data_IF_936811096575
#
_entry.id   IF_936811096575
#
_cell.length_a   1.000
_cell.length_b   1.000
_cell.length_c   1.000
_cell.angle_alpha   90.00
_cell.angle_beta   90.00
_cell.angle_gamma   90.00
#
_symmetry.space_group_name_H-M   'P 1'
#
loop_
_entity.id
_entity.type
_entity.pdbx_description
1 polymer ?
#
# COMPACT_ATOMS: atom_id res chain seq x y z
N UNK A 1 -23.12 -15.04 15.88
CA UNK A 1 -21.38 -15.34 15.41
C UNK A 1 -21.22 -15.06 14.06
N UNK A 2 -20.30 -13.58 14.29
CA UNK A 2 -19.84 -13.06 12.69
C UNK A 2 -19.06 -14.01 12.33
N UNK A 3 -19.58 -14.62 10.83
CA UNK A 3 -19.07 -15.82 10.04
C UNK A 3 -17.55 -14.86 9.51
N UNK A 4 -16.66 -15.29 9.81
CA UNK A 4 -15.34 -15.03 9.67
C UNK A 4 -15.29 -15.22 7.92
N UNK A 5 -14.91 -14.08 7.10
CA UNK A 5 -15.10 -14.13 5.66
C UNK A 5 -13.67 -15.02 5.31
N UNK A 6 -13.87 -16.03 5.00
CA UNK A 6 -12.09 -16.54 4.33
C UNK A 6 -12.11 -15.77 2.75
N UNK A 7 -11.70 -15.06 2.96
CA UNK A 7 -10.90 -14.03 1.55
C UNK A 7 -9.98 -14.91 0.82
N UNK A 8 -9.32 -15.74 1.76
CA UNK A 8 -8.06 -16.87 1.07
C UNK A 8 -8.86 -17.40 -0.15
N UNK A 9 -9.94 -18.01 -0.20
CA UNK A 9 -10.70 -19.21 -0.98
C UNK A 9 -11.45 -18.13 -2.10
N UNK A 10 -11.66 -16.61 -2.02
CA UNK A 10 -12.32 -16.31 -3.38
C UNK A 10 -11.46 -16.34 -4.31
N UNK A 11 -9.72 -16.34 -4.36
CA UNK A 11 -9.56 -16.12 -5.64
C UNK A 11 -9.06 -17.78 -6.02
N UNK A 12 -9.21 -18.69 -5.41
CA UNK A 12 -9.94 -19.74 -5.65
C UNK A 12 -10.38 -20.79 -6.16
N UNK A 13 -11.81 -19.87 -5.69
CA UNK A 13 -13.25 -20.72 -6.36
C UNK A 13 -13.69 -19.46 -7.28
N UNK A 14 -12.91 -18.43 -8.06
CA UNK A 14 -12.93 -17.88 -9.00
C UNK A 14 -12.83 -18.27 -10.01
N UNK A 15 -13.85 -17.84 -11.62
CA UNK A 15 -14.05 -18.46 -12.95
C UNK A 15 -13.18 -17.17 -13.50
N UNK A 16 -12.73 -16.07 -13.09
CA UNK A 16 -11.86 -14.90 -13.75
C UNK A 16 -10.56 -15.43 -13.71
N UNK A 17 -9.91 -15.72 -15.01
CA UNK A 17 -8.68 -16.26 -14.94
C UNK A 17 -7.52 -15.28 -14.49
N UNK A 18 -7.53 -13.62 -14.38
CA UNK A 18 -7.15 -12.85 -13.71
C UNK A 18 -6.68 -13.73 -12.37
N UNK A 19 -7.80 -14.24 -11.65
CA UNK A 19 -7.78 -14.52 -10.34
C UNK A 19 -6.68 -15.71 -9.66
N UNK A 20 -6.06 -16.79 -10.81
CA UNK A 20 -5.45 -17.85 -10.58
C UNK A 20 -4.35 -17.27 -9.88
N UNK A 21 -3.80 -16.22 -10.20
CA UNK A 21 -2.60 -15.83 -9.16
C UNK A 21 -2.64 -14.92 -8.24
N UNK A 22 -3.64 -14.41 -7.78
CA UNK A 22 -3.82 -13.36 -7.23
C UNK A 22 -4.02 -14.13 -5.45
N UNK A 23 -3.33 -13.64 -4.57
CA UNK A 23 -3.05 -14.23 -3.38
C UNK A 23 -3.97 -12.91 -2.68
N UNK A 24 -4.94 -13.31 -1.81
CA UNK A 24 -5.82 -12.47 -0.89
C UNK A 24 -5.46 -12.95 0.37
N UNK A 25 -5.48 -11.70 1.42
CA UNK A 25 -4.63 -12.18 2.80
C UNK A 25 -5.15 -11.20 3.66
N UNK A 26 -5.84 -11.60 4.46
CA UNK A 26 -6.69 -10.61 5.91
C UNK A 26 -5.19 -10.79 6.81
N UNK A 27 -4.90 -9.17 6.61
CA UNK A 27 -3.47 -8.87 7.83
C UNK A 27 -4.03 -8.78 9.18
N UNK A 28 -5.44 -8.18 9.58
CA UNK A 28 -5.53 -7.71 10.23
C UNK A 28 -7.33 -7.77 9.88
N UNK A 29 -8.56 -7.59 11.24
CA UNK A 29 -9.52 -7.62 10.81
C UNK A 29 -10.20 -6.44 9.77
N UNK A 30 -9.15 -5.52 10.05
CA UNK A 30 -9.40 -4.27 8.98
C UNK A 30 -8.70 -4.35 8.10
N UNK A 31 -7.97 -4.85 7.34
CA UNK A 31 -6.46 -4.74 6.66
C UNK A 31 -6.56 -5.97 6.33
N UNK A 32 -7.08 -5.63 4.28
CA UNK A 32 -6.98 -7.19 3.44
C UNK A 32 -6.09 -6.99 2.16
N UNK A 33 -4.74 -7.53 2.05
CA UNK A 33 -3.85 -7.23 0.58
C UNK A 33 -4.19 -8.51 -0.33
N UNK A 34 -4.23 -8.22 -1.57
CA UNK A 34 -4.05 -8.21 -3.01
C UNK A 34 -3.06 -8.59 -3.93
N UNK A 35 -1.89 -9.57 -3.66
CA UNK A 35 -0.79 -9.96 -3.70
C UNK A 35 -0.69 -11.24 -5.30
N UNK A 36 -0.05 -10.37 -6.06
CA UNK A 36 0.23 -11.29 -7.52
C UNK A 36 2.20 -11.58 -7.48
N UNK A 37 2.53 -12.14 -8.63
CA UNK A 37 3.47 -12.00 -9.45
C UNK A 37 3.31 -10.63 -10.54
N UNK A 38 4.32 -10.02 -10.39
CA UNK A 38 4.73 -8.84 -11.24
C UNK A 38 6.10 -8.85 -11.26
N UNK A 39 6.87 -9.21 -12.76
CA UNK A 39 8.44 -8.89 -12.98
C UNK A 39 8.25 -7.70 -13.40
N UNK A 40 9.60 -6.77 -13.23
CA UNK A 40 10.21 -5.44 -13.51
C UNK A 40 10.60 -5.89 -15.08
N UNK A 41 10.26 -5.01 -15.98
CA UNK A 41 10.70 -5.14 -17.62
C UNK A 41 11.52 -6.60 -18.02
N UNK A 42 10.51 -7.49 -17.01
CA UNK A 42 10.37 -8.90 -17.82
C UNK A 42 11.70 -9.49 -17.36
N UNK A 43 12.68 -9.08 -16.46
CA UNK A 43 13.50 -9.47 -15.89
C UNK A 43 13.54 -9.61 -14.49
N UNK A 44 13.05 -8.62 -13.54
CA UNK A 44 13.42 -8.49 -12.10
C UNK A 44 11.84 -8.85 -11.39
N UNK A 45 11.82 -10.32 -10.68
CA UNK A 45 10.31 -10.75 -10.28
C UNK A 45 10.29 -9.72 -8.87
N UNK A 46 9.85 -8.87 -8.84
CA UNK A 46 9.39 -8.40 -7.52
C UNK A 46 8.17 -7.95 -7.28
N UNK A 47 7.38 -8.61 -7.28
CA UNK A 47 5.79 -9.06 -7.17
C UNK A 47 5.01 -7.27 -7.48
N UNK A 48 3.61 -7.75 -7.17
CA UNK A 48 2.87 -6.64 -6.49
C UNK A 48 1.52 -6.31 -5.63
N UNK A 49 1.08 -5.32 -5.13
CA UNK A 49 -0.02 -5.28 -3.99
C UNK A 49 -0.87 -4.28 -4.01
N UNK A 50 -2.01 -4.45 -3.74
CA UNK A 50 -3.15 -3.83 -3.24
C UNK A 50 -3.59 -3.98 -2.16
N UNK A 51 -3.70 -2.71 -1.25
CA UNK A 51 -4.11 -2.63 0.36
C UNK A 51 -5.56 -2.65 0.01
N UNK A 52 -6.22 -3.10 0.87
CA UNK A 52 -7.74 -2.28 1.28
C UNK A 52 -7.73 -1.90 2.81
N UNK A 53 -8.10 -1.49 3.30
CA UNK A 53 -8.54 -0.52 4.76
C UNK A 53 -9.64 -0.46 4.85
N UNK A 54 -10.96 -1.52 5.85
CA UNK A 54 -11.59 -0.62 6.68
C UNK A 54 -11.76 0.16 7.45
N UNK A 55 -12.09 1.44 7.51
CA UNK A 55 -12.36 2.66 8.09
C UNK A 55 -13.11 2.33 9.19
N UNK A 56 -12.99 2.26 10.69
CA UNK A 56 -14.39 2.03 11.56
C UNK A 56 -14.80 3.23 11.53
N UNK A 57 -14.62 4.94 10.98
CA UNK A 57 -15.06 6.09 11.58
C UNK A 57 -15.56 6.04 12.79
N UNK A 58 -14.97 6.91 13.94
CA UNK A 58 -15.05 6.68 15.57
C UNK A 58 -16.24 6.97 15.86
N UNK A 59 -16.36 6.48 16.97
CA UNK A 59 -16.91 6.45 18.61
C UNK A 59 -15.34 7.06 19.43
N UNK A 60 -15.59 7.90 19.59
CA UNK A 60 -14.39 8.48 20.26
C UNK A 60 -13.62 7.70 20.92
N UNK A 61 -11.92 7.98 20.79
CA UNK A 61 -11.58 7.07 22.00
C UNK A 61 -11.55 8.06 23.75
N UNK A 62 -11.30 6.68 24.66
CA UNK A 62 -11.77 7.66 25.69
C UNK A 62 -10.39 7.09 25.76
N UNK A 63 -9.22 7.96 26.70
CA UNK A 63 -7.76 8.26 27.03
C UNK A 63 -8.18 7.69 28.88
N UNK A 64 -7.49 6.81 29.56
CA UNK A 64 -7.26 6.75 30.54
C UNK A 64 -5.33 6.72 30.90
N UNK A 65 -4.96 7.76 31.94
CA UNK A 65 -4.05 7.91 32.12
C UNK A 65 -3.11 6.61 31.59
N UNK A 66 -3.17 5.18 32.01
CA UNK A 66 -2.10 4.34 32.07
C UNK A 66 -1.87 2.83 31.19
N UNK A 67 -2.72 3.09 30.18
CA UNK A 67 -2.68 2.39 29.18
C UNK A 67 -3.17 2.88 27.75
N UNK A 68 -2.76 2.38 26.53
CA UNK A 68 -3.28 2.34 25.22
C UNK A 68 -3.56 0.82 25.22
N UNK A 69 -5.03 0.71 26.05
CA UNK A 69 -5.65 -0.46 25.28
C UNK A 69 -6.25 -0.36 23.79
N UNK A 70 -6.27 -1.57 23.29
CA UNK A 70 -6.22 -1.05 21.77
C UNK A 70 -8.00 -0.99 21.60
N UNK A 71 -8.31 -0.35 20.81
CA UNK A 71 -9.65 0.32 20.29
C UNK A 71 -10.25 -1.06 20.51
N UNK A 72 -11.96 -0.89 21.11
CA UNK A 72 -12.58 -2.20 20.67
C UNK A 72 -12.76 -2.36 19.73
N UNK A 73 -12.49 -3.58 18.77
CA UNK A 73 -12.99 -3.51 17.59
C UNK A 73 -14.24 -2.74 16.68
N UNK A 74 -14.12 -2.21 15.56
CA UNK A 74 -14.43 -1.46 14.90
C UNK A 74 -16.17 -1.64 14.65
N UNK A 75 -16.88 -1.23 15.81
CA UNK A 75 -18.54 -1.33 15.74
C UNK A 75 -19.02 -0.03 15.24
N UNK A 76 -19.40 0.11 13.46
CA UNK A 76 -19.98 1.04 12.62
C UNK A 76 -19.12 1.45 11.24
N UNK A 77 -17.72 1.13 10.81
CA UNK A 77 -17.30 1.59 9.67
C UNK A 77 -17.59 0.87 8.18
N UNK A 78 -18.13 0.85 7.55
CA UNK A 78 -18.52 0.20 6.27
C UNK A 78 -17.74 0.66 5.24
N UNK A 79 -16.81 1.75 5.49
CA UNK A 79 -15.91 2.54 4.09
C UNK A 79 -14.50 1.98 4.28
N UNK A 80 -14.18 1.59 2.88
CA UNK A 80 -12.88 0.88 2.30
C UNK A 80 -12.46 2.50 1.64
N UNK A 81 -10.84 2.20 2.10
CA UNK A 81 -9.86 2.91 1.20
C UNK A 81 -9.23 1.83 0.70
N UNK A 82 -9.04 2.03 -0.85
CA UNK A 82 -7.94 0.78 -1.09
C UNK A 82 -6.28 2.13 -1.83
N UNK A 83 -5.56 1.61 -1.64
CA UNK A 83 -4.10 1.46 -1.56
C UNK A 83 -3.83 1.25 -3.45
N UNK A 84 -4.32 1.46 -4.58
CA UNK A 84 -4.72 1.01 -5.78
C UNK A 84 -3.59 0.41 -6.40
N UNK A 85 -3.05 -0.48 -7.04
CA UNK A 85 -1.41 -0.81 -7.32
C UNK A 85 -1.88 -2.25 -8.44
N UNK A 86 -2.84 -2.70 -8.44
CA UNK A 86 -2.85 -4.22 -9.29
C UNK A 86 -4.77 -4.26 -9.72
N UNK A 87 -4.84 -4.79 -10.75
CA UNK A 87 -6.05 -5.41 -11.51
C UNK A 87 -7.01 -5.43 -10.81
N UNK A 88 -8.35 -4.98 -10.84
CA UNK A 88 -9.43 -5.00 -10.28
C UNK A 88 -10.33 -5.70 -11.31
N UNK A 89 -9.80 -7.61 -10.56
CA UNK A 89 -10.64 -8.60 -11.14
C UNK A 89 -11.57 -9.16 -9.96
N UNK A 90 -12.46 -10.54 -10.35
CA UNK A 90 -13.78 -10.38 -10.03
C UNK A 90 -13.61 -11.02 -8.28
N UNK A 91 -12.58 -11.60 -7.87
CA UNK A 91 -12.32 -11.57 -6.78
C UNK A 91 -11.78 -11.07 -5.96
N UNK A 92 -11.25 -9.82 -6.25
CA UNK A 92 -10.95 -8.71 -5.44
C UNK A 92 -11.82 -7.47 -4.87
N UNK A 93 -12.69 -7.71 -6.39
CA UNK A 93 -14.04 -6.45 -6.31
C UNK A 93 -15.35 -7.92 -5.16
N UNK A 94 -14.68 -9.11 -5.20
CA UNK A 94 -15.61 -9.69 -4.13
C UNK A 94 -15.06 -9.34 -2.73
N UNK A 95 -14.14 -9.85 -2.52
CA UNK A 95 -13.08 -8.90 -1.09
C UNK A 95 -13.82 -7.90 -0.62
N UNK A 96 -13.47 -6.68 -1.89
CA UNK A 96 -13.80 -5.30 -1.50
C UNK A 96 -15.50 -5.00 -0.96
N UNK A 97 -16.33 -5.87 -1.41
CA UNK A 97 -17.50 -6.18 -1.36
C UNK A 97 -18.42 -6.35 0.79
N UNK A 98 -17.37 -7.67 0.30
CA UNK A 98 -17.25 -7.96 2.17
C UNK A 98 -16.81 -7.24 2.80
N UNK A 99 -15.68 -6.36 2.69
CA UNK A 99 -15.32 -5.44 3.15
C UNK A 99 -16.09 -4.15 3.43
N UNK A 100 -16.84 -4.01 2.71
CA UNK A 100 -17.99 -2.61 2.91
C UNK A 100 -18.19 -1.48 1.06
N UNK A 101 -18.49 -0.22 1.45
CA UNK A 101 -18.01 0.48 0.24
C UNK A 101 -17.03 1.52 0.12
N UNK A 102 -16.53 0.97 -1.10
CA UNK A 102 -15.42 1.90 -1.56
C UNK A 102 -15.80 3.11 -1.69
N UNK A 103 -14.67 3.93 -0.71
CA UNK A 103 -14.83 5.68 -1.04
C UNK A 103 -13.64 6.36 -1.37
N UNK A 104 -12.44 6.26 -1.40
CA UNK A 104 -11.51 6.01 -1.72
C UNK A 104 -10.43 5.56 -1.69
N UNK A 105 -10.06 6.04 -3.49
CA UNK A 105 -8.92 4.97 -4.44
C UNK A 105 -7.98 5.86 -4.32
N UNK A 106 -6.44 5.41 -4.16
CA UNK A 106 -5.41 6.03 -3.56
C UNK A 106 -4.01 5.63 -4.97
N UNK A 107 -3.62 6.24 -5.76
CA UNK A 107 -2.56 5.27 -6.67
C UNK A 107 -1.29 5.66 -5.37
N UNK A 108 -0.59 4.45 -5.45
CA UNK A 108 0.93 4.86 -4.11
C UNK A 108 1.90 5.71 -4.91
N UNK A 109 2.24 6.18 -6.39
CA UNK A 109 3.07 7.09 -6.76
C UNK A 109 2.48 7.12 -7.95
N UNK A 110 3.38 7.79 -9.24
CA UNK A 110 3.64 7.95 -10.51
C UNK A 110 3.44 6.66 -11.36
N UNK A 111 4.40 5.63 -11.47
CA UNK A 111 4.41 4.15 -11.33
C UNK A 111 2.88 3.26 -11.50
N UNK A 112 2.64 3.11 -10.21
CA UNK A 112 1.71 2.52 -9.96
C UNK A 112 -0.14 2.76 -9.83
N UNK A 113 -0.01 3.92 -11.13
CA UNK A 113 -1.77 4.11 -11.40
C UNK A 113 -2.00 3.45 -12.22
N UNK A 114 -1.28 2.32 -12.85
CA UNK A 114 -1.59 1.58 -14.24
C UNK A 114 -3.10 1.05 -13.96
N UNK A 115 -3.52 0.32 -13.07
CA UNK A 115 -4.75 -0.10 -13.18
C UNK A 115 -5.76 0.49 -12.51
N UNK A 116 -5.40 2.22 -12.15
CA UNK A 116 -6.53 2.92 -11.22
C UNK A 116 -8.08 3.35 -11.84
N UNK A 117 -7.69 3.18 -13.37
CA UNK A 117 -8.88 3.13 -14.36
C UNK A 117 -10.08 2.47 -13.98
N UNK A 118 -9.62 0.86 -14.16
CA UNK A 118 -10.67 -0.30 -13.42
C UNK A 118 -11.32 0.26 -12.20
N UNK A 119 -10.89 0.75 -11.48
CA UNK A 119 -11.12 0.96 -10.24
C UNK A 119 -12.38 2.30 -9.97
N UNK A 120 -11.98 3.26 -10.86
CA UNK A 120 -12.61 4.79 -11.07
C UNK A 120 -13.99 4.21 -12.03
N UNK A 121 -13.45 3.03 -12.83
CA UNK A 121 -14.94 2.79 -13.53
C UNK A 121 -15.71 2.00 -12.66
N UNK A 122 -15.62 1.68 -11.98
CA UNK A 122 -15.93 0.31 -11.13
C UNK A 122 -16.91 0.83 -9.93
N UNK A 123 -16.27 1.69 -9.31
CA UNK A 123 -16.49 2.84 -7.81
C UNK A 123 -16.55 4.02 -8.36
N UNK A 124 -17.40 4.68 -9.01
CA UNK A 124 -17.37 5.98 -9.92
C UNK A 124 -17.63 6.96 -8.50
N UNK A 125 -18.29 6.36 -7.86
CA UNK A 125 -18.68 7.70 -6.31
C UNK A 125 -17.19 7.55 -5.69
N UNK A 126 -16.09 6.73 -5.64
CA UNK A 126 -15.45 6.96 -4.56
C UNK A 126 -14.16 8.14 -5.20
N UNK A 127 -13.51 8.48 -4.16
CA UNK A 127 -12.85 9.83 -4.30
C UNK A 127 -11.22 9.36 -4.76
N UNK A 128 -10.83 9.42 -6.23
CA UNK A 128 -9.63 8.97 -6.85
C UNK A 128 -8.36 10.20 -6.17
N UNK A 129 -7.66 9.68 -5.82
CA UNK A 129 -6.17 10.38 -5.18
C UNK A 129 -5.00 10.24 -5.41
N UNK A 130 -4.08 11.01 -5.66
CA UNK A 130 -3.15 10.30 -6.72
C UNK A 130 -2.02 11.34 -6.48
N UNK A 131 -0.99 11.37 -7.28
CA UNK A 131 0.29 12.37 -7.51
C UNK A 131 0.17 13.11 -9.14
N UNK A 132 0.43 14.16 -8.56
CA UNK A 132 0.66 15.47 -10.04
C UNK A 132 0.98 14.73 -11.61
N UNK A 133 1.67 14.23 -11.11
CA UNK A 133 2.21 13.21 -12.39
C UNK A 133 1.03 12.82 -13.01
N UNK A 134 0.03 12.51 -12.83
CA UNK A 134 -1.10 11.43 -13.26
C UNK A 134 -2.26 12.93 -13.71
N UNK A 135 -1.63 13.92 -14.05
CA UNK A 135 -2.45 14.59 -14.23
C UNK A 135 -1.92 14.81 -16.05
N UNK A 136 -0.67 14.25 -16.61
CA UNK A 136 -0.84 14.46 -17.49
C UNK A 136 -0.64 12.59 -18.43
N UNK A 137 -0.50 11.90 -17.53
CA UNK A 137 -1.06 10.27 -17.95
C UNK A 137 -2.18 10.28 -17.55
N UNK A 138 -3.25 10.58 -17.07
CA UNK A 138 -4.11 9.98 -16.80
C UNK A 138 -5.50 11.14 -16.79
N UNK A 139 -5.64 11.99 -18.13
CA UNK A 139 -6.06 13.12 -18.17
C UNK A 139 -7.65 12.92 -18.08
N UNK A 140 -8.15 11.98 -18.39
CA UNK A 140 -9.48 11.49 -18.24
C UNK A 140 -10.33 11.04 -17.17
N UNK A 141 -9.33 10.82 -15.89
CA UNK A 141 -9.78 10.63 -14.19
C UNK A 141 -10.27 11.67 -13.87
N UNK A 142 -11.74 11.86 -13.21
CA UNK A 142 -12.00 13.10 -12.09
C UNK A 142 -11.28 12.85 -10.64
N UNK A 143 -9.90 13.61 -10.55
CA UNK A 143 -9.12 13.51 -9.29
C UNK A 143 -9.78 14.24 -8.50
N UNK A 144 -10.31 13.64 -7.26
CA UNK A 144 -10.33 14.74 -5.95
C UNK A 144 -9.06 15.07 -5.94
N UNK A 145 -8.02 14.88 -5.61
CA UNK A 145 -7.10 15.29 -5.01
C UNK A 145 -5.56 15.38 -5.66
N UNK A 146 -4.74 15.75 -6.13
CA UNK A 146 -3.03 15.16 -6.33
C UNK A 146 -2.38 15.89 -5.91
N UNK A 147 -1.18 14.86 -5.05
CA UNK A 147 -0.39 15.51 -4.30
C UNK A 147 1.07 15.72 -5.44
N UNK A 148 1.50 16.94 -4.97
CA UNK A 148 2.49 17.85 -5.42
C UNK A 148 2.88 18.81 -5.49
N UNK A 149 3.92 19.87 -5.96
CA UNK A 149 3.88 21.10 -5.72
C UNK A 149 3.03 22.77 -6.20
N UNK A 150 2.40 21.69 -7.49
CA UNK A 150 1.51 22.48 -7.78
C UNK A 150 0.26 21.95 -7.70
N UNK A 151 -0.18 21.33 -7.26
CA UNK A 151 -1.47 20.16 -6.62
C UNK A 151 -2.10 20.58 -5.44
N UNK A 152 -3.35 20.61 -5.40
CA UNK A 152 -3.96 21.09 -4.10
C UNK A 152 -4.52 20.37 -3.20
N UNK A 153 -3.61 18.75 -3.51
CA UNK A 153 -4.21 17.37 -2.79
C UNK A 153 -3.85 17.66 -1.22
N UNK A 154 -2.65 17.90 -1.23
CA UNK A 154 -2.11 18.52 0.32
C UNK A 154 -2.96 19.14 1.23
N UNK A 155 -3.46 19.90 0.42
CA UNK A 155 -4.47 21.22 1.48
C UNK A 155 -5.71 20.78 2.17
N UNK A 156 -6.29 19.12 1.02
CA UNK A 156 -7.57 18.99 1.22
C UNK A 156 -7.87 17.87 2.43
N UNK A 157 -9.20 17.90 2.62
CA UNK A 157 -9.79 16.83 3.69
C UNK A 157 -10.46 16.06 2.80
N UNK A 158 -10.09 14.70 2.75
CA UNK A 158 -11.28 13.56 2.01
C UNK A 158 -12.38 12.53 2.96
N UNK A 159 -11.75 12.78 4.39
CA UNK A 159 -12.56 12.18 5.47
C UNK A 159 -12.10 11.28 6.18
N UNK A 160 -11.08 10.50 5.67
CA UNK A 160 -10.48 9.18 6.44
C UNK A 160 -9.51 9.66 7.38
N UNK A 161 -8.86 10.90 7.02
CA UNK A 161 -7.72 11.66 7.91
C UNK A 161 -8.18 11.29 9.49
N UNK A 162 -9.11 10.93 10.09
CA UNK A 162 -8.92 10.51 11.88
C UNK A 162 -8.27 9.35 11.64
N UNK A 163 -8.22 8.34 10.81
CA UNK A 163 -7.39 6.87 10.98
C UNK A 163 -6.95 7.14 9.53
N UNK A 164 -6.38 7.43 8.61
CA UNK A 164 -4.96 7.34 8.19
C UNK A 164 -4.65 8.67 7.89
N UNK A 165 -2.85 8.90 7.64
CA UNK A 165 -2.43 10.05 7.38
C UNK A 165 -1.98 9.55 6.25
N UNK A 166 -2.04 10.73 4.88
CA UNK A 166 -1.27 10.59 3.57
C UNK A 166 -0.12 11.56 3.88
N UNK A 167 1.17 10.79 3.37
CA UNK A 167 2.51 11.57 3.18
C UNK A 167 3.33 11.55 2.17
N UNK A 168 3.04 12.97 1.51
CA UNK A 168 3.92 13.04 -0.04
C UNK A 168 5.30 12.82 0.05
N UNK A 169 6.27 11.71 -0.87
CA UNK A 169 7.21 12.42 -0.72
C UNK A 169 7.65 12.22 -2.28
N UNK A 170 8.06 13.86 -2.55
CA UNK A 170 8.03 14.16 -3.76
C UNK A 170 9.50 14.58 -4.25
N UNK A 171 10.39 14.29 -3.35
CA UNK A 171 11.88 13.80 -3.72
C UNK A 171 12.24 12.21 -4.05
N UNK A 172 11.19 11.49 -4.03
CA UNK A 172 11.41 10.39 -4.51
C UNK A 172 10.81 10.38 -6.85
N UNK A 173 11.58 9.35 -6.97
CA UNK A 173 11.70 9.87 -8.39
C UNK A 173 10.00 9.39 -9.21
N UNK A 174 9.66 8.48 -8.41
CA UNK A 174 8.05 8.35 -8.74
C UNK A 174 7.15 9.55 -8.19
N UNK A 175 7.47 10.33 -7.09
CA UNK A 175 6.48 11.15 -6.42
C UNK A 175 5.35 10.17 -5.70
N UNK A 176 6.01 9.73 -4.12
CA UNK A 176 5.90 8.97 -3.67
C UNK A 176 4.19 9.43 -2.70
N UNK A 177 3.10 8.49 -2.28
CA UNK A 177 2.05 9.00 -1.88
C UNK A 177 1.84 7.97 -0.51
N UNK A 178 2.88 7.94 0.29
CA UNK A 178 2.55 6.47 1.38
C UNK A 178 1.14 7.31 2.39
N UNK A 179 0.59 5.71 2.89
CA UNK A 179 -0.46 6.00 4.04
C UNK A 179 0.10 5.05 4.87
N UNK A 180 -0.52 5.83 5.99
CA UNK A 180 -0.36 5.19 7.93
C UNK A 180 -2.05 5.09 8.02
N UNK A 181 -1.95 3.86 8.29
CA UNK A 181 -3.44 3.47 8.89
C UNK A 181 -2.85 2.91 10.84
N UNK A 182 -3.05 4.72 11.15
CA UNK A 182 -3.07 5.10 12.63
C UNK A 182 -3.33 3.78 13.57
N UNK A 183 -4.69 3.39 13.56
CA UNK A 183 -5.71 2.45 14.54
C UNK A 183 -4.74 1.11 14.73
N UNK A 184 -4.15 0.77 13.03
CA UNK A 184 -3.03 -0.45 13.57
C UNK A 184 -1.75 -0.49 13.60
N UNK A 185 -1.66 0.61 13.52
CA UNK A 185 -0.05 0.91 13.41
C UNK A 185 0.86 0.49 12.33
N UNK A 186 0.03 0.71 11.12
CA UNK A 186 0.68 0.66 9.90
C UNK A 186 1.04 0.95 9.19
N UNK A 187 2.42 1.25 8.18
CA UNK A 187 2.45 1.97 6.74
C UNK A 187 2.49 1.01 5.32
N UNK A 188 2.34 1.96 4.61
CA UNK A 188 1.53 1.41 3.50
C UNK A 188 2.24 2.34 2.43
N UNK A 189 2.92 1.63 1.35
CA UNK A 189 4.25 2.34 0.85
C UNK A 189 4.47 1.56 -0.35
N UNK A 190 4.59 2.90 -1.65
CA UNK A 190 5.36 1.71 -3.21
C UNK A 190 6.20 1.30 -3.28
N UNK A 191 7.25 2.19 -3.66
CA UNK A 191 8.65 1.89 -3.49
C UNK A 191 9.60 2.63 -3.03
N UNK A 192 9.07 3.04 -1.90
CA UNK A 192 10.07 3.71 -0.69
C UNK A 192 11.00 2.49 0.15
N UNK A 193 10.39 0.88 0.28
CA UNK A 193 11.25 0.24 0.76
C UNK A 193 10.60 -1.22 0.12
N UNK A 194 11.48 -1.92 -0.23
CA UNK A 194 10.93 -3.32 -1.13
C UNK A 194 11.71 -4.19 -0.08
N UNK A 195 10.69 -5.06 -0.19
CA UNK A 195 11.37 -6.43 1.19
C UNK A 195 11.08 -7.98 0.33
N UNK A 196 12.06 -8.02 -0.77
CA UNK A 196 12.51 -8.99 -1.40
C UNK A 196 13.10 -10.08 -0.52
N UNK A 197 12.77 -11.33 -0.62
CA UNK A 197 11.95 -12.17 -2.35
C UNK A 197 10.46 -12.18 -2.00
N UNK A 198 9.77 -11.42 -3.14
CA UNK A 198 8.68 -11.86 -2.81
C UNK A 198 7.57 -12.84 -2.80
N UNK A 199 7.98 -13.67 -1.88
CA UNK A 199 7.49 -15.06 -1.79
C UNK A 199 5.54 -15.24 -1.84
N UNK A 200 5.10 -14.33 -0.99
CA UNK A 200 3.63 -14.08 -0.89
C UNK A 200 2.96 -14.53 -2.22
N UNK A 201 3.49 -13.01 -3.05
CA UNK A 201 3.43 -12.49 -4.17
C UNK A 201 3.42 -13.59 -5.65
N UNK A 202 4.46 -14.56 -5.14
CA UNK A 202 4.73 -15.85 -6.50
C UNK A 202 3.89 -17.20 -5.59
N UNK A 203 3.38 -16.88 -4.87
CA UNK A 203 2.80 -18.01 -3.85
C UNK A 203 2.40 -19.25 -4.90
N UNK A 204 0.77 -18.17 -5.84
CA UNK A 204 0.02 -19.07 -6.39
C UNK A 204 0.35 -19.33 -7.80
N UNK A 205 1.85 -18.48 -7.88
CA UNK A 205 2.80 -18.53 -9.67
C UNK A 205 3.54 -19.70 -9.97
N UNK A 206 3.12 -20.69 -9.07
CA UNK A 206 4.37 -21.61 -8.61
C UNK A 206 5.65 -21.39 -8.24
N UNK A 207 5.95 -20.36 -7.17
CA UNK A 207 6.98 -19.64 -6.50
C UNK A 207 7.70 -18.78 -7.54
N UNK A 208 8.89 -18.71 -7.21
CA UNK A 208 9.41 -17.44 -8.16
C UNK A 208 10.16 -18.59 -8.97
N UNK A 209 10.86 -17.63 -9.90
CA UNK A 209 11.89 -18.50 -10.95
C UNK A 209 12.82 -18.68 -10.59
N UNK A 210 13.07 -20.11 -10.68
CA UNK A 210 13.88 -20.76 -10.26
C UNK A 210 15.12 -20.03 -10.96
N UNK A 211 16.05 -19.72 -11.46
CA UNK A 211 16.73 -19.47 -11.65
C UNK A 211 16.89 -17.74 -11.08
N UNK A 212 16.26 -16.90 -10.44
CA UNK A 212 16.26 -15.87 -9.86
C UNK A 212 16.04 -16.36 -8.05
N UNK A 213 16.07 -17.43 -7.55
CA UNK A 213 15.99 -18.12 -6.75
C UNK A 213 17.09 -18.55 -6.58
N UNK A 214 17.92 -19.33 -7.42
CA UNK A 214 19.55 -19.21 -7.30
C UNK A 214 20.49 -18.57 -6.90
N UNK A 215 20.26 -17.15 -7.23
CA UNK A 215 21.20 -16.25 -7.08
C UNK A 215 19.95 -15.02 -6.09
N UNK A 216 19.95 -15.97 -5.23
CA UNK A 216 19.28 -15.35 -3.79
C UNK A 216 17.96 -14.13 -4.19
N UNK A 217 17.61 -15.15 -4.78
CA UNK A 217 16.12 -14.27 -5.09
C UNK A 217 15.81 -12.71 -4.64
N UNK A 218 16.87 -12.05 -4.52
CA UNK A 218 16.74 -10.75 -4.86
C UNK A 218 17.16 -10.14 -3.30
N UNK A 219 17.15 -10.99 -2.43
CA UNK A 219 17.70 -10.35 -1.35
C UNK A 219 18.46 -9.68 -0.71
N UNK A 220 19.13 -9.07 -1.90
CA UNK A 220 19.58 -7.67 -2.19
C UNK A 220 19.32 -5.98 -1.91
N UNK A 221 17.93 -6.40 -2.64
CA UNK A 221 16.62 -5.27 -2.78
C UNK A 221 15.80 -5.88 -1.37
N UNK A 222 16.08 -6.31 -0.33
CA UNK A 222 15.54 -6.26 1.32
C UNK A 222 16.61 -5.23 1.59
N UNK A 223 15.75 -4.90 2.87
CA UNK A 223 16.20 -3.51 4.26
C UNK A 223 17.83 -4.30 4.49
N UNK A 224 18.38 -3.53 4.52
CA UNK A 224 20.43 -3.54 4.84
C UNK A 224 20.71 -4.15 3.64
N UNK A 225 20.08 -4.61 2.65
CA UNK A 225 20.97 -5.24 1.14
C UNK A 225 21.45 -3.63 0.60
N UNK A 226 22.53 -4.59 -0.28
CA UNK A 226 23.25 -3.32 -0.87
C UNK A 226 22.91 -2.47 -2.19
N UNK A 227 21.98 -3.57 -2.87
CA UNK A 227 21.03 -2.74 -4.23
C UNK A 227 20.20 -1.98 -3.36
N UNK A 228 19.38 -2.71 -2.95
CA UNK A 228 18.35 -1.33 -1.77
C UNK A 228 19.15 0.13 -1.86
N UNK A 229 20.29 -0.28 -0.47
CA UNK A 229 20.82 0.81 -0.81
C UNK A 229 21.51 2.12 -1.82
N UNK A 230 21.61 1.06 -3.13
CA UNK A 230 22.05 2.21 -3.78
C UNK A 230 20.76 2.84 -4.57
N UNK A 231 19.60 1.74 -4.41
CA UNK A 231 18.21 2.35 -5.26
C UNK A 231 18.04 3.59 -4.10
N UNK A 232 17.61 3.57 -2.97
CA UNK A 232 17.37 4.53 -1.94
C UNK A 232 18.55 5.80 -2.50
N UNK A 233 19.79 5.53 -2.56
CA UNK A 233 20.90 6.99 -2.89
C UNK A 233 20.29 7.33 -4.26
N UNK A 234 19.90 6.53 -5.64
CA UNK A 234 19.65 6.93 -6.85
C UNK A 234 18.30 7.51 -6.81
N UNK A 235 17.15 7.39 -5.87
CA UNK A 235 15.76 7.95 -6.32
C UNK A 235 15.95 9.24 -5.07
N UNK A 236 16.57 9.05 -4.13
CA UNK A 236 16.80 10.96 -3.52
C UNK A 236 17.59 11.47 -4.27
N UNK A 237 16.99 12.66 -4.98
CA UNK A 237 17.22 13.24 -6.00
C UNK A 237 17.72 14.65 -5.45
N UNK A 238 16.79 15.16 -4.24
CA UNK A 238 16.77 16.00 -3.25
C UNK A 238 16.77 15.60 -1.94
N UNK A 239 18.14 15.58 -1.36
CA UNK A 239 18.52 14.68 -0.46
C UNK A 239 17.84 15.95 1.06
N UNK A 240 18.25 16.97 0.93
CA UNK A 240 16.96 18.25 1.85
C UNK A 240 15.32 18.42 1.77
N UNK A 241 14.83 17.81 0.67
CA UNK A 241 13.49 17.98 0.46
C UNK A 241 13.35 16.67 1.13
N UNK A 242 13.74 15.63 0.82
CA UNK A 242 13.53 14.15 1.47
C UNK A 242 13.91 13.95 2.72
N UNK A 243 14.31 14.79 3.66
CA UNK A 243 14.55 14.40 4.80
C UNK A 243 13.55 15.20 5.55
N UNK A 244 12.74 16.32 5.09
CA UNK A 244 11.79 17.28 5.41
C UNK A 244 10.38 16.14 5.53
N UNK A 245 10.65 15.61 4.35
CA UNK A 245 9.14 14.78 4.05
C UNK A 245 9.08 13.10 4.50
N UNK A 246 10.55 12.67 4.85
CA UNK A 246 10.41 11.53 5.50
C UNK A 246 10.02 11.95 7.23
N UNK A 247 10.47 12.93 7.98
CA UNK A 247 10.41 13.52 9.17
C UNK A 247 8.74 13.20 9.97
N UNK A 248 8.30 13.56 9.02
CA UNK A 248 6.75 13.27 9.60
C UNK A 248 6.35 11.63 9.52
N UNK A 249 6.75 10.69 8.47
CA UNK A 249 6.51 9.65 8.42
C UNK A 249 7.38 8.74 9.68
N UNK A 250 8.79 9.24 9.88
CA UNK A 250 9.35 8.68 11.09
C UNK A 250 9.05 9.48 12.48
N UNK A 251 8.64 10.58 12.67
CA UNK A 251 7.43 10.93 13.82
C UNK A 251 6.45 9.67 13.80
N UNK A 252 5.93 9.35 13.18
CA UNK A 252 4.03 8.46 13.27
C UNK A 252 4.65 7.45 13.88
N UNK A 253 3.88 6.71 14.82
CA UNK A 253 3.72 5.65 15.77
C UNK A 253 3.00 4.44 14.21
N UNK A 254 3.82 3.32 14.14
CA UNK A 254 3.82 2.30 13.13
C UNK A 254 5.06 1.52 12.88
N UNK A 255 4.65 0.29 13.35
CA UNK A 255 5.39 -1.15 13.70
C UNK A 255 5.39 -2.01 12.37
N UNK A 256 3.88 -2.21 12.10
CA UNK A 256 3.63 -2.67 10.62
C UNK A 256 3.89 -2.14 9.14
N UNK A 257 4.22 -2.59 8.37
CA UNK A 257 4.97 -1.74 7.05
C UNK A 257 4.87 -2.77 5.55
N UNK A 258 3.81 -2.71 5.28
CA UNK A 258 3.16 -3.33 3.60
C UNK A 258 4.26 -2.56 2.41
N UNK A 259 4.68 -3.18 1.71
CA UNK A 259 5.24 -2.67 0.59
C UNK A 259 4.38 -3.10 -0.51
N UNK A 260 4.87 -2.53 -1.68
CA UNK A 260 3.87 -3.04 -2.96
C UNK A 260 4.70 -3.92 -3.51
N UNK A 261 6.17 -3.80 -3.04
CA UNK A 261 6.94 -5.09 -3.58
C UNK A 261 7.70 -6.07 -2.68
N UNK A 262 7.55 -7.33 -2.94
CA UNK A 262 8.05 -8.04 -1.75
C UNK A 262 6.91 -8.40 -0.65
N UNK A 263 7.30 -9.36 0.25
CA UNK A 263 7.01 -9.95 1.26
C UNK A 263 6.48 -8.62 2.69
N UNK A 264 5.23 -8.62 3.29
CA UNK A 264 4.69 -7.78 4.48
C UNK A 264 6.02 -7.51 5.59
N UNK A 265 6.12 -6.46 6.24
CA UNK A 265 6.66 -6.60 7.48
C UNK A 265 6.01 -6.93 8.28
N UNK A 266 5.51 -7.72 9.28
CA UNK A 266 4.19 -8.27 10.30
C UNK A 266 4.73 -7.00 11.39
N UNK A 267 6.26 -6.89 12.03
CA UNK A 267 6.43 -6.39 12.65
C UNK A 267 7.73 -6.00 13.01
N UNK A 268 8.58 -4.65 13.32
CA UNK A 268 9.58 -4.75 12.98
C UNK A 268 10.12 -3.72 11.95
N UNK A 269 8.88 -2.94 11.41
CA UNK A 269 9.41 -1.87 10.42
C UNK A 269 9.89 -0.94 10.51
N UNK A 270 9.63 -0.42 11.18
CA UNK A 270 10.61 1.10 12.02
C UNK A 270 11.87 0.70 11.88
N UNK A 271 12.64 -0.77 12.34
CA UNK A 271 13.60 -1.27 11.91
C UNK A 271 13.90 -1.42 10.35
N UNK A 272 13.51 -2.13 9.84
CA UNK A 272 13.77 -2.12 8.52
C UNK A 272 13.86 -0.75 7.87
N UNK A 273 12.62 0.12 7.95
CA UNK A 273 12.66 1.66 7.28
C UNK A 273 14.04 2.39 7.92
N UNK A 274 14.58 2.50 8.71
CA UNK A 274 15.96 2.75 9.01
C UNK A 274 17.16 2.33 8.49
N UNK A 275 17.10 0.68 8.20
CA UNK A 275 18.51 0.11 7.57
C UNK A 275 17.94 1.05 5.82
N UNK A 276 17.08 1.46 5.49
CA UNK A 276 17.23 2.40 4.42
C UNK A 276 17.01 3.65 4.10
N UNK A 277 17.01 4.52 5.07
CA UNK A 277 15.83 5.91 4.91
C UNK A 277 16.79 6.55 6.19
N UNK A 278 17.68 5.74 7.36
CA UNK A 278 18.25 6.61 8.26
C UNK A 278 18.95 7.69 8.11
N UNK A 279 19.83 7.39 6.74
CA UNK A 279 20.76 8.62 6.46
C UNK A 279 20.37 9.41 5.67
N UNK A 280 18.93 10.10 5.66
CA UNK A 280 17.99 11.12 5.34
C UNK A 280 17.51 11.53 6.22
N UNK A 281 17.40 10.81 7.81
CA UNK A 281 16.49 10.91 8.63
C UNK A 281 17.08 12.23 9.62
#
# INVERSE_FOLDING_TARGET
>A
MATTTDFASLSVNSTDPRDEKVVIRQLTPDIVTFSVPFTRMGVLPIGGRTTAVRLSRPAKPTVTADSIQPSPQSGGGDDVFVYASHPLTAATKEALAKMGTVKWLVTPDGEHGMYIQEYVDYYPAAQAIGVERHLKEKPAIQWAGLFGPNSDGSTKKYGFEPEISLHEVYAHVNHELTAIHHPSGTLIEGDMLFNLPPKEQYSRAGGLPKLFGLFGGGSSMSPGGIAQAGMANGIAKDKELLKKELAPINAAKWDRLIPCHGDVIETGGKVAWAKVWSKYS
#
